data_IF_839892977886
#
_entry.id   IF_839892977886
#
_cell.length_a   1.000
_cell.length_b   1.000
_cell.length_c   1.000
_cell.angle_alpha   90.00
_cell.angle_beta   90.00
_cell.angle_gamma   90.00
#
_symmetry.space_group_name_H-M   'P 1'
#
loop_
_entity.id
_entity.type
_entity.pdbx_description
1 polymer ?
#
# COMPACT_ATOMS: atom_id res chain seq x y z
N UNK A 1 -5.48 19.24 21.33
CA UNK A 1 -6.28 19.38 19.81
C UNK A 1 -5.56 20.83 19.21
N UNK A 2 -5.19 22.13 19.76
CA UNK A 2 -5.39 23.23 19.12
C UNK A 2 -3.84 22.98 18.33
N UNK A 3 -2.76 21.99 19.45
CA UNK A 3 -1.92 21.87 19.04
C UNK A 3 -1.33 21.35 17.64
N UNK A 4 -2.03 20.04 17.83
CA UNK A 4 -2.30 19.51 16.61
C UNK A 4 -3.12 19.94 15.04
N UNK A 5 -3.92 21.11 15.49
CA UNK A 5 -4.49 21.76 14.57
C UNK A 5 -3.30 22.54 13.96
N UNK A 6 -2.50 23.13 14.36
CA UNK A 6 -1.21 24.44 14.10
C UNK A 6 -0.35 23.43 13.83
N UNK A 7 -0.07 22.33 13.63
CA UNK A 7 1.02 21.23 13.06
C UNK A 7 0.21 21.48 12.27
N UNK A 8 -0.82 20.61 11.45
CA UNK A 8 -1.39 20.47 10.78
C UNK A 8 -1.36 21.81 9.41
N UNK A 9 -1.56 22.92 9.83
CA UNK A 9 -1.27 24.32 9.28
C UNK A 9 0.16 24.59 8.97
N UNK A 10 1.35 23.98 9.62
CA UNK A 10 2.52 24.77 9.47
C UNK A 10 2.81 23.40 8.08
N UNK A 11 2.09 22.30 8.00
CA UNK A 11 1.91 22.00 6.78
C UNK A 11 3.46 21.08 6.19
N UNK A 12 3.30 20.08 6.56
CA UNK A 12 4.53 18.76 6.63
C UNK A 12 4.41 18.96 5.10
N UNK A 13 5.27 18.30 4.24
CA UNK A 13 5.41 18.00 2.85
C UNK A 13 5.62 16.94 2.95
N UNK A 14 5.08 16.34 1.71
CA UNK A 14 4.27 15.11 1.26
C UNK A 14 5.52 14.01 1.76
N UNK A 15 7.27 14.36 1.53
CA UNK A 15 8.62 13.59 2.05
C UNK A 15 8.45 13.65 3.32
N UNK A 16 7.96 14.64 3.89
CA UNK A 16 7.60 14.90 5.20
C UNK A 16 6.84 14.35 6.16
N UNK A 17 5.96 13.70 5.29
CA UNK A 17 5.01 12.95 5.77
C UNK A 17 5.55 11.60 6.13
N UNK A 18 6.01 11.27 4.84
CA UNK A 18 6.07 9.72 4.40
C UNK A 18 7.50 9.26 5.46
N UNK A 19 8.76 10.09 5.58
CA UNK A 19 9.45 9.84 6.38
C UNK A 19 9.60 10.01 7.98
N UNK A 20 7.99 10.33 9.08
CA UNK A 20 7.49 10.47 9.71
C UNK A 20 7.34 9.15 10.07
N UNK A 21 6.63 8.95 8.99
CA UNK A 21 6.07 7.24 8.95
C UNK A 21 7.39 6.48 9.53
N UNK A 22 8.58 6.47 8.34
CA UNK A 22 9.74 6.13 8.98
C UNK A 22 9.83 5.60 10.00
N UNK A 23 10.52 6.85 10.57
CA UNK A 23 10.32 6.44 11.82
C UNK A 23 9.52 6.37 13.12
N UNK A 24 8.38 6.23 12.89
CA UNK A 24 7.26 5.58 13.39
C UNK A 24 7.70 4.09 13.44
N UNK A 25 7.78 3.93 12.58
CA UNK A 25 8.58 2.25 11.97
C UNK A 25 9.57 1.65 12.79
N UNK A 26 11.01 2.71 13.13
CA UNK A 26 11.82 2.61 13.68
C UNK A 26 11.66 2.28 15.26
N UNK A 27 10.79 3.31 15.67
CA UNK A 27 10.27 3.50 17.16
C UNK A 27 9.76 2.18 17.09
N UNK A 28 8.79 1.84 16.66
CA UNK A 28 8.11 0.43 16.77
C UNK A 28 9.25 -0.83 16.83
N UNK A 29 10.47 -0.23 16.40
CA UNK A 29 11.20 -1.52 16.10
C UNK A 29 11.07 -2.85 14.80
N UNK A 30 10.38 -1.89 13.90
CA UNK A 30 10.31 -3.33 12.86
C UNK A 30 11.70 -3.28 11.89
N UNK A 31 11.70 -4.42 11.38
CA UNK A 31 12.84 -4.36 10.67
C UNK A 31 12.95 -3.86 9.37
N UNK A 32 14.44 -3.95 9.39
CA UNK A 32 14.81 -3.09 8.12
C UNK A 32 14.44 -3.34 6.76
N UNK A 33 13.98 -4.23 6.62
CA UNK A 33 13.50 -5.26 5.40
C UNK A 33 12.14 -4.02 5.00
N UNK A 34 11.61 -4.15 6.30
CA UNK A 34 10.38 -3.63 6.26
C UNK A 34 10.43 -2.10 5.64
N UNK A 35 11.47 -1.40 6.38
CA UNK A 35 11.79 -0.41 6.11
C UNK A 35 12.21 0.12 4.83
N UNK A 36 12.83 -1.00 4.40
CA UNK A 36 13.48 -0.81 2.88
C UNK A 36 12.32 -0.97 2.37
N UNK A 37 11.21 -1.77 2.47
CA UNK A 37 9.86 -1.75 1.39
C UNK A 37 9.10 -0.98 1.41
N UNK A 38 9.24 0.13 2.90
CA UNK A 38 8.50 1.53 2.47
C UNK A 38 9.07 2.04 1.53
N UNK A 39 10.22 2.57 1.56
CA UNK A 39 11.03 3.54 0.93
C UNK A 39 10.90 3.37 -0.06
N UNK A 40 11.28 1.85 -0.97
CA UNK A 40 10.66 1.67 -2.21
C UNK A 40 9.30 2.17 -2.70
N UNK A 41 8.11 1.96 -1.69
CA UNK A 41 6.92 2.48 -2.51
C UNK A 41 6.80 3.38 -2.29
N UNK A 42 7.51 4.37 -1.28
CA UNK A 42 7.87 5.97 -1.34
C UNK A 42 8.63 6.25 -2.52
N UNK A 43 9.59 6.00 -3.32
CA UNK A 43 9.75 6.28 -4.85
C UNK A 43 9.36 6.27 -5.86
N UNK A 44 7.87 5.03 -5.59
CA UNK A 44 7.02 5.19 -6.33
C UNK A 44 6.19 6.58 -6.48
N UNK A 45 5.42 6.91 -5.12
CA UNK A 45 4.66 7.22 -4.44
C UNK A 45 5.58 8.95 -5.51
N UNK A 46 6.91 9.07 -5.30
CA UNK A 46 7.83 10.58 -5.70
C UNK A 46 7.65 10.88 -6.87
N UNK A 47 7.05 9.32 -8.31
CA UNK A 47 6.56 9.27 -9.31
C UNK A 47 5.60 10.68 -9.81
N UNK A 48 5.14 10.52 -8.79
CA UNK A 48 3.86 11.20 -8.87
C UNK A 48 2.98 12.40 -8.52
N UNK A 49 3.39 12.49 -6.94
CA UNK A 49 3.51 13.43 -6.08
C UNK A 49 4.55 14.70 -6.04
N UNK A 50 4.38 15.69 -5.78
CA UNK A 50 5.83 16.15 -5.66
C UNK A 50 6.27 16.31 -3.97
N UNK A 51 7.67 15.91 -3.74
CA UNK A 51 8.47 16.08 -3.16
C UNK A 51 7.58 16.90 -1.76
N UNK A 52 7.38 18.17 -1.95
CA UNK A 52 7.52 19.45 -1.35
C UNK A 52 5.96 20.06 -1.78
N UNK A 53 5.19 18.87 -2.05
CA UNK A 53 3.86 19.20 -2.22
C UNK A 53 3.22 19.55 -0.67
N UNK A 54 2.14 20.32 -0.24
CA UNK A 54 1.74 19.89 1.23
C UNK A 54 1.24 18.93 1.70
N UNK A 55 1.69 17.32 2.52
CA UNK A 55 0.42 16.65 2.61
C UNK A 55 -1.07 16.48 2.80
N UNK A 56 -1.46 17.97 3.20
CA UNK A 56 -2.79 18.42 3.58
C UNK A 56 -3.67 18.24 2.22
N UNK A 57 -2.86 18.26 1.21
CA UNK A 57 -3.37 18.54 -0.21
C UNK A 57 -3.92 17.83 -1.16
N UNK A 58 -3.15 16.13 -0.58
CA UNK A 58 -3.50 15.21 -1.04
C UNK A 58 -5.09 14.42 -0.23
N UNK A 59 -6.03 14.39 -1.30
CA UNK A 59 -7.10 13.94 -1.12
C UNK A 59 -7.80 12.34 -1.25
N UNK A 60 -9.18 12.06 -1.52
CA UNK A 60 -9.18 11.15 -2.50
C UNK A 60 -9.26 10.98 -3.65
N UNK A 61 -9.60 12.47 -4.11
CA UNK A 61 -9.24 12.30 -5.54
C UNK A 61 -7.79 12.50 -5.79
N UNK A 62 -6.80 12.70 -5.30
CA UNK A 62 -5.11 12.16 -5.46
C UNK A 62 -4.99 11.03 -5.71
N UNK A 63 -5.71 10.31 -4.48
CA UNK A 63 -5.39 8.59 -4.24
C UNK A 63 -6.27 8.23 -5.76
N UNK A 64 -7.11 8.54 -5.94
CA UNK A 64 -7.67 7.56 -6.84
C UNK A 64 -7.28 8.35 -8.59
N UNK A 65 -6.03 9.66 -8.86
CA UNK A 65 -5.68 9.33 -9.37
C UNK A 65 -4.14 9.01 -9.19
N UNK A 66 -3.74 8.91 -8.58
CA UNK A 66 -1.99 7.88 -8.11
C UNK A 66 -2.86 6.92 -8.63
N UNK A 67 -4.03 6.44 -8.61
CA UNK A 67 -4.36 4.66 -9.00
C UNK A 67 -4.40 4.28 -10.14
N UNK A 68 -4.91 5.22 -11.06
CA UNK A 68 -4.52 5.23 -12.85
C UNK A 68 -3.19 5.74 -12.99
N UNK A 69 -2.46 6.79 -12.54
CA UNK A 69 -1.38 6.76 -12.71
C UNK A 69 -0.09 5.41 -12.81
N UNK A 70 -0.57 4.45 -11.74
CA UNK A 70 -0.19 3.28 -11.35
C UNK A 70 -0.50 2.21 -12.77
N UNK A 71 -1.47 2.73 -13.05
CA UNK A 71 -2.23 1.62 -13.97
C UNK A 71 -1.72 1.89 -15.41
N UNK A 72 -1.29 3.06 -15.58
CA UNK A 72 -0.61 3.69 -16.68
C UNK A 72 0.65 3.07 -16.93
N UNK A 73 1.48 2.44 -15.91
CA UNK A 73 2.75 1.69 -16.51
C UNK A 73 2.59 0.52 -15.54
N UNK A 74 1.84 -0.09 -14.96
CA UNK A 74 2.05 -1.74 -14.20
C UNK A 74 0.56 -2.15 -14.74
N UNK A 75 0.93 -3.03 -15.21
CA UNK A 75 0.13 -4.19 -15.47
C UNK A 75 -0.58 -5.12 -14.72
N UNK A 76 0.50 -5.51 -13.32
CA UNK A 76 0.00 -6.35 -12.50
C UNK A 76 -0.87 -6.08 -10.99
N UNK A 77 -1.81 -6.14 -11.09
CA UNK A 77 -2.69 -5.57 -10.70
C UNK A 77 -2.03 -5.66 -8.69
N UNK A 78 -1.59 -7.16 -8.48
CA UNK A 78 -0.64 -7.44 -7.18
C UNK A 78 -0.05 -6.22 -6.81
N UNK A 79 0.78 -6.12 -8.06
CA UNK A 79 2.13 -4.80 -7.32
C UNK A 79 1.27 -3.84 -7.50
N UNK A 80 0.42 -3.35 -7.92
CA UNK A 80 -0.20 -2.04 -7.87
C UNK A 80 -0.72 -1.98 -6.39
N UNK A 81 -1.43 -3.01 -5.71
CA UNK A 81 -1.85 -2.94 -4.40
C UNK A 81 -1.01 -3.19 -3.50
N UNK A 82 0.27 -3.80 -4.16
CA UNK A 82 1.34 -3.47 -2.66
C UNK A 82 1.61 -2.13 -2.73
N UNK A 83 1.83 -1.30 -3.61
CA UNK A 83 1.81 0.17 -3.31
C UNK A 83 0.81 1.06 -2.56
N UNK A 84 -0.27 1.07 -3.25
CA UNK A 84 -1.75 0.89 -2.36
C UNK A 84 -1.86 0.86 -1.27
N UNK A 85 -1.42 -0.42 -0.76
CA UNK A 85 -1.15 -1.00 0.78
C UNK A 85 -0.18 0.35 1.51
N UNK A 86 0.78 0.65 1.07
CA UNK A 86 1.59 0.79 1.50
C UNK A 86 1.53 2.75 1.62
N UNK A 87 0.47 3.21 0.62
CA UNK A 87 0.24 4.85 0.98
C UNK A 87 -0.89 4.12 1.77
N UNK A 88 -1.67 3.88 1.83
CA UNK A 88 -3.09 3.87 2.30
C UNK A 88 -2.21 3.53 3.76
N UNK A 89 -1.20 2.56 4.59
CA UNK A 89 -0.94 2.53 5.92
C UNK A 89 0.05 4.20 6.53
N UNK A 90 0.61 4.69 5.36
CA UNK A 90 1.30 6.21 5.93
C UNK A 90 -0.05 7.30 5.88
N UNK A 91 -0.71 6.72 5.02
CA UNK A 91 -1.99 7.96 5.15
C UNK A 91 -2.92 7.82 6.58
N UNK A 92 -3.19 6.87 6.83
CA UNK A 92 -3.78 6.44 8.14
C UNK A 92 -2.92 6.75 9.52
N UNK A 93 -1.32 6.33 8.74
CA UNK A 93 -1.01 6.95 10.16
C UNK A 93 -1.18 8.48 10.24
N UNK A 94 -1.26 9.20 9.22
CA UNK A 94 -1.01 10.64 9.01
C UNK A 94 -2.62 11.28 9.59
N UNK A 95 -3.64 10.72 8.96
CA UNK A 95 -4.77 10.97 9.33
C UNK A 95 -5.00 10.92 11.08
N UNK A 96 -4.10 10.10 11.64
CA UNK A 96 -4.41 9.36 13.23
C UNK A 96 -3.82 10.54 13.57
N UNK A 97 -2.50 11.09 13.05
CA UNK A 97 -1.84 12.07 13.74
C UNK A 97 -2.70 13.39 13.54
N UNK A 98 -3.26 13.92 12.89
CA UNK A 98 -4.36 15.00 12.48
C UNK A 98 -3.08 15.56 11.01
N UNK A 99 -2.07 15.35 10.46
CA UNK A 99 -1.61 16.07 9.45
C UNK A 99 -3.05 15.83 8.09
N UNK A 100 -3.11 15.21 8.28
CA UNK A 100 -3.93 14.83 6.70
C UNK A 100 -5.38 14.69 7.21
N UNK A 101 -6.88 14.98 6.47
CA UNK A 101 -8.17 15.16 7.20
C UNK A 101 -8.47 13.52 6.30
N UNK A 102 -9.54 13.24 7.38
CA UNK A 102 -9.57 11.23 6.70
C UNK A 102 -10.41 11.74 4.95
N UNK A 103 -10.40 10.78 4.54
CA UNK A 103 -10.41 10.20 3.41
C UNK A 103 -10.76 9.16 3.29
N UNK A 104 -11.49 8.20 2.41
CA UNK A 104 -11.42 6.78 1.97
C UNK A 104 -10.19 6.09 1.26
N UNK A 105 -9.85 5.28 1.34
CA UNK A 105 -8.93 5.03 0.33
C UNK A 105 -9.34 3.25 -0.15
N UNK A 106 -9.27 2.60 -0.99
CA UNK A 106 -9.68 1.61 -1.21
C UNK A 106 -8.22 1.00 -2.09
N UNK A 107 -8.01 -0.23 -1.45
CA UNK A 107 -7.28 -0.94 -2.46
C UNK A 107 -8.14 -1.28 -3.78
N UNK A 108 -7.37 -1.47 -5.34
CA UNK A 108 -8.07 -2.02 -6.32
C UNK A 108 -8.48 -3.34 -5.91
N UNK A 109 -9.66 -3.64 -6.73
CA UNK A 109 -9.59 -5.39 -6.78
C UNK A 109 -8.93 -6.04 -7.39
N UNK A 110 -8.31 -6.84 -7.11
CA UNK A 110 -7.37 -7.47 -7.57
C UNK A 110 -8.73 -8.97 -8.47
N UNK A 111 -8.41 -8.86 -9.69
CA UNK A 111 -8.81 -9.93 -10.27
C UNK A 111 -8.23 -11.26 -10.57
N UNK A 112 -8.93 -12.07 -9.39
CA UNK A 112 -8.36 -13.43 -9.08
C UNK A 112 -9.11 -14.40 -9.79
N UNK A 113 -9.76 -13.92 -10.95
CA UNK A 113 -10.62 -14.55 -11.71
C UNK A 113 -9.92 -16.09 -11.93
N UNK A 114 -9.12 -16.48 -12.23
CA UNK A 114 -8.39 -18.08 -12.50
C UNK A 114 -8.58 -18.67 -11.25
N UNK A 115 -8.16 -17.85 -9.98
CA UNK A 115 -8.62 -18.67 -8.92
C UNK A 115 -9.51 -18.98 -8.26
N UNK A 116 -10.59 -18.17 -8.34
CA UNK A 116 -12.19 -18.41 -8.59
C UNK A 116 -12.44 -19.01 -9.24
N UNK A 117 -12.41 -19.21 -10.93
CA UNK A 117 -12.57 -19.78 -11.34
C UNK A 117 -12.71 -21.57 -11.07
N UNK A 118 -11.68 -21.83 -10.66
CA UNK A 118 -11.73 -23.07 -10.07
C UNK A 118 -12.58 -23.74 -9.22
N UNK A 119 -12.76 -24.58 -9.61
CA UNK A 119 -13.66 -25.56 -8.66
C UNK A 119 -12.86 -26.39 -7.45
N UNK A 120 -13.22 -26.72 -5.95
CA UNK A 120 -12.49 -27.11 -4.74
C UNK A 120 -11.77 -28.49 -5.73
N UNK A 121 -12.63 -29.06 -6.94
CA UNK A 121 -11.88 -30.40 -7.32
C UNK A 121 -10.99 -30.20 -7.90
N UNK A 122 -10.86 -29.48 -9.06
CA UNK A 122 -9.90 -28.41 -9.65
C UNK A 122 -8.56 -27.87 -8.75
N UNK A 123 -8.79 -27.14 -7.82
CA UNK A 123 -7.74 -26.89 -6.84
C UNK A 123 -7.19 -27.74 -6.51
N UNK A 124 -8.10 -28.84 -5.62
CA UNK A 124 -7.34 -30.28 -5.16
C UNK A 124 -6.86 -30.78 -6.34
N UNK A 125 -7.09 -30.97 -7.56
CA UNK A 125 -6.16 -31.54 -8.57
C UNK A 125 -4.73 -30.99 -8.53
N UNK A 126 -5.12 -29.54 -8.80
CA UNK A 126 -3.72 -28.83 -8.97
C UNK A 126 -2.52 -28.70 -7.85
N UNK A 127 -3.23 -28.87 -6.54
CA UNK A 127 -2.86 -29.12 -5.11
C UNK A 127 -2.10 -30.50 -5.22
N UNK A 128 -2.97 -31.44 -5.64
CA UNK A 128 -2.16 -32.76 -5.44
C UNK A 128 -1.08 -33.39 -6.98
N UNK A 129 -1.44 -32.33 -7.72
CA UNK A 129 0.05 -32.57 -8.71
C UNK A 129 1.11 -31.81 -7.81
N UNK A 130 0.57 -30.53 -7.40
CA UNK A 130 1.42 -29.54 -6.76
C UNK A 130 2.48 -30.29 -5.38
N UNK A 131 1.34 -31.44 -4.84
CA UNK A 131 1.98 -32.20 -3.15
C UNK A 131 2.72 -33.33 -4.09
N UNK A 132 2.02 -33.59 -5.10
CA UNK A 132 2.63 -35.00 -5.77
C UNK A 132 3.81 -34.74 -6.27
N UNK A 133 3.81 -33.40 -7.22
CA UNK A 133 5.04 -32.39 -7.22
C UNK A 133 5.79 -32.19 -5.89
N UNK A 134 4.52 -31.62 -5.39
CA UNK A 134 4.97 -31.38 -3.83
C UNK A 134 4.56 -31.80 -2.65
N UNK A 135 2.78 -32.62 -3.24
CA UNK A 135 1.81 -32.32 -2.47
C UNK A 135 1.87 -32.63 -2.55
N UNK A 136 1.64 -33.22 -2.59
CA UNK A 136 1.62 -33.01 -2.95
C UNK A 136 1.15 -32.62 -2.06
N UNK A 137 1.74 -33.00 -2.57
CA UNK A 137 1.11 -32.34 -2.07
C UNK A 137 1.17 -32.06 -1.60
N UNK A 138 0.50 -32.48 -1.24
CA UNK A 138 -0.14 -32.02 -1.07
C UNK A 138 -0.49 -32.35 -0.83
N UNK A 139 -0.53 -32.82 -0.97
CA UNK A 139 -0.86 -32.80 -0.79
C UNK A 139 -1.37 -32.40 -0.69
N UNK A 140 -1.67 -33.19 -0.62
CA UNK A 140 -1.91 -33.08 -0.76
C UNK A 140 -2.43 -32.79 -0.63
N UNK A 141 -2.46 -33.35 -0.28
CA UNK A 141 -2.29 -33.49 -0.04
C UNK A 141 -2.50 -33.35 0.33
#
# INVERSE_FOLDING_TARGET
>A
MEKIRMLRENSLTFEEGCNLYLNNCRERNLRQDTIRHYRQSYDQFYKFFDRNMPVKNITEKEYKAYIIHLRSYIDNDRSINSYLRDFITTFHFLMKEGYVENFQMKAIKVDDSPVETYTDDELRSMMNIAKVIMFVRGTTN
#
